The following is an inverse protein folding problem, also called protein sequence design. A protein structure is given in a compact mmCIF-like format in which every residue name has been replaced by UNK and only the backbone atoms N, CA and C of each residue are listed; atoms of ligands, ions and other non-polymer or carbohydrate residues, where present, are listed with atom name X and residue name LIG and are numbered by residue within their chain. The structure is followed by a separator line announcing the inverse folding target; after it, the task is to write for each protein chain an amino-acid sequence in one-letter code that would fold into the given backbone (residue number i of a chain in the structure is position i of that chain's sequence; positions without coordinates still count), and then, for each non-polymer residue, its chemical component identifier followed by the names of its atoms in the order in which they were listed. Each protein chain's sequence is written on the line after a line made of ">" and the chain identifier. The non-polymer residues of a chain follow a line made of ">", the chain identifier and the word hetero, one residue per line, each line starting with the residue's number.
data_IF_502245908787
#
_entry.id   IF_502245908787
#
_cell.length_a   1.000
_cell.length_b   1.000
_cell.length_c   1.000
_cell.angle_alpha   90.00
_cell.angle_beta   90.00
_cell.angle_gamma   90.00
#
_symmetry.space_group_name_H-M   'P 1'
#
loop_
_entity.id
_entity.type
_entity.pdbx_description
1 polymer ?
#
# COMPACT_ATOMS: atom_id res chain seq x y z
N UNK A 1 -6.87 -2.99 33.59
CA UNK A 1 -6.65 -3.59 32.74
C UNK A 1 -7.19 -3.59 31.06
N UNK A 2 -8.57 -2.97 30.83
CA UNK A 2 -8.84 -2.46 29.93
C UNK A 2 -8.44 -1.37 29.20
N UNK A 3 -7.93 -0.37 29.81
CA UNK A 3 -7.47 1.47 29.40
C UNK A 3 -6.21 1.00 29.00
N UNK A 4 -5.19 0.29 29.86
CA UNK A 4 -3.91 0.02 29.61
C UNK A 4 -3.47 -0.76 28.15
N UNK A 5 -4.78 -1.60 27.48
CA UNK A 5 -4.86 -2.27 25.94
C UNK A 5 -4.95 -1.26 25.48
N UNK A 6 -6.19 -0.36 25.74
CA UNK A 6 -6.62 0.51 24.48
C UNK A 6 -5.81 1.33 24.12
N UNK A 7 -4.92 2.04 25.21
CA UNK A 7 -3.63 2.49 25.14
C UNK A 7 -2.87 1.55 23.78
N UNK A 8 -1.89 0.83 24.50
CA UNK A 8 -0.97 -0.16 23.81
C UNK A 8 -1.68 -0.48 22.44
N UNK A 9 -3.28 -0.70 21.97
CA UNK A 9 -3.58 -1.54 20.47
C UNK A 9 -3.36 0.20 19.81
N UNK A 10 -3.78 1.12 20.24
CA UNK A 10 -3.48 2.52 19.41
C UNK A 10 -2.16 2.58 18.53
N UNK A 11 -0.74 2.39 19.56
CA UNK A 11 0.26 2.29 18.75
C UNK A 11 0.69 0.76 18.46
N UNK A 12 0.43 -0.27 18.99
CA UNK A 12 0.92 -1.46 18.55
C UNK A 12 0.00 -1.74 17.12
N UNK A 13 -1.20 -1.73 16.94
CA UNK A 13 -1.88 -1.36 15.68
C UNK A 13 -0.85 -0.80 14.50
N UNK A 14 -0.74 0.43 14.44
CA UNK A 14 -0.37 1.36 13.56
C UNK A 14 1.59 0.48 12.95
N UNK A 15 2.12 0.29 14.43
CA UNK A 15 3.97 -0.30 13.90
C UNK A 15 3.62 -1.41 13.44
N UNK A 16 2.58 -2.50 13.56
CA UNK A 16 2.65 -3.76 13.00
C UNK A 16 2.31 -3.90 11.78
N UNK A 17 1.74 -2.59 10.94
CA UNK A 17 1.17 -1.94 9.49
C UNK A 17 2.82 -1.90 8.86
N UNK A 18 3.49 -1.26 9.65
CA UNK A 18 4.47 -0.54 9.00
C UNK A 18 5.80 -1.29 8.77
N UNK A 19 5.67 -2.45 10.26
CA UNK A 19 6.26 -3.28 10.08
C UNK A 19 6.51 -4.49 9.34
N UNK A 20 5.35 -4.97 8.43
CA UNK A 20 4.60 -5.44 7.91
C UNK A 20 5.17 -5.02 6.35
N UNK A 21 4.97 -4.01 6.15
CA UNK A 21 5.31 -2.95 4.84
C UNK A 21 6.40 -2.71 4.84
N UNK A 22 7.10 -2.85 5.86
CA UNK A 22 8.90 -2.42 5.37
C UNK A 22 9.56 -3.99 5.06
N UNK A 23 8.87 -5.03 6.10
CA UNK A 23 9.64 -6.57 5.41
C UNK A 23 9.38 -7.04 4.03
N UNK A 24 7.66 -6.89 3.68
CA UNK A 24 7.86 -7.19 2.63
C UNK A 24 8.48 -6.51 1.19
N UNK A 25 8.70 -5.47 1.48
CA UNK A 25 9.15 -4.47 0.63
C UNK A 25 11.18 -4.81 0.30
N UNK A 26 11.26 -5.44 1.39
CA UNK A 26 13.15 -5.65 1.84
C UNK A 26 12.97 -7.49 1.17
N UNK A 27 11.81 -8.10 1.20
CA UNK A 27 12.43 -9.11 0.84
C UNK A 27 12.43 -9.38 -0.37
N UNK A 28 11.18 -8.53 -1.67
CA UNK A 28 11.17 -8.25 -2.33
C UNK A 28 12.64 -7.94 -3.15
N UNK A 29 12.99 -7.15 -2.76
CA UNK A 29 14.41 -6.76 -2.88
C UNK A 29 15.47 -7.31 -3.02
N UNK A 30 15.80 -8.35 -1.83
CA UNK A 30 16.13 -9.51 -1.80
C UNK A 30 16.51 -10.60 -2.49
N UNK A 31 15.47 -11.13 -2.74
CA UNK A 31 14.23 -12.24 -3.87
C UNK A 31 15.18 -11.73 -4.91
N UNK A 32 14.91 -10.42 -5.72
CA UNK A 32 15.28 -9.96 -6.83
C UNK A 32 16.77 -9.74 -6.95
N UNK A 33 17.69 -9.33 -5.91
CA UNK A 33 19.12 -9.62 -6.08
C UNK A 33 19.49 -11.02 -5.76
N UNK A 34 19.47 -11.76 -5.15
CA UNK A 34 19.36 -13.04 -5.62
C UNK A 34 19.33 -13.95 -6.70
N UNK A 35 18.08 -13.55 -7.58
CA UNK A 35 18.17 -13.79 -8.54
C UNK A 35 19.06 -13.66 -9.77
N UNK A 36 19.59 -12.31 -9.19
CA UNK A 36 20.43 -11.57 -10.26
C UNK A 36 21.92 -12.09 -10.08
N UNK A 37 22.51 -12.37 -8.91
CA UNK A 37 23.41 -12.93 -8.45
C UNK A 37 23.54 -14.80 -8.93
N UNK A 38 22.66 -15.58 -9.02
CA UNK A 38 22.35 -16.94 -9.94
C UNK A 38 22.37 -16.51 -11.02
N UNK A 39 21.96 -15.23 -11.67
CA UNK A 39 21.81 -15.32 -13.18
C UNK A 39 23.38 -15.40 -13.55
N UNK A 40 24.40 -13.98 -12.70
CA UNK A 40 25.33 -13.49 -13.39
C UNK A 40 26.37 -15.02 -12.77
N UNK A 41 26.57 -15.97 -11.86
CA UNK A 41 26.87 -16.90 -11.17
C UNK A 41 26.99 -18.29 -11.91
N UNK A 42 26.00 -18.43 -12.98
CA UNK A 42 25.81 -19.35 -14.55
C UNK A 42 26.49 -18.37 -15.66
N UNK A 43 26.98 -17.79 -15.11
CA UNK A 43 28.05 -16.94 -16.94
C UNK A 43 26.66 -16.50 -18.29
N UNK A 44 24.93 -16.21 -17.37
CA UNK A 44 24.49 -15.95 -18.46
C UNK A 44 24.28 -13.83 -18.72
N UNK A 45 24.56 -13.79 -20.11
CA UNK A 45 24.68 -12.52 -20.24
C UNK A 45 23.94 -11.63 -20.37
N UNK A 46 23.97 -10.73 -18.72
CA UNK A 46 22.69 -9.96 -19.10
C UNK A 46 22.98 -8.83 -19.79
N UNK A 47 22.35 -8.76 -20.71
CA UNK A 47 22.00 -7.67 -21.80
C UNK A 47 22.14 -6.30 -20.75
N UNK A 48 22.38 -5.34 -21.67
CA UNK A 48 21.80 -4.31 -21.14
C UNK A 48 20.49 -3.66 -21.30
N UNK A 49 19.49 -3.99 -21.83
CA UNK A 49 18.20 -4.16 -22.02
C UNK A 49 17.76 -4.71 -20.75
N UNK A 50 18.07 -5.76 -20.00
CA UNK A 50 17.22 -6.86 -18.92
C UNK A 50 17.76 -6.11 -18.10
N UNK A 51 18.58 -5.48 -17.49
CA UNK A 51 19.42 -4.60 -16.87
C UNK A 51 18.60 -2.82 -16.66
N UNK A 52 17.97 -2.82 -17.59
CA UNK A 52 17.62 -1.29 -17.97
C UNK A 52 16.32 -1.26 -17.33
N UNK A 53 15.44 -3.00 -17.89
CA UNK A 53 14.22 -3.11 -17.18
C UNK A 53 14.24 -2.97 -15.80
N UNK A 54 15.05 -4.30 -15.26
CA UNK A 54 15.08 -4.07 -13.87
C UNK A 54 15.21 -2.61 -12.88
N UNK A 55 15.87 -1.42 -13.82
CA UNK A 55 15.85 -0.55 -13.46
C UNK A 55 14.72 0.36 -13.45
N UNK A 56 13.90 0.25 -14.01
CA UNK A 56 12.59 0.61 -14.91
C UNK A 56 11.13 -0.02 -13.51
N UNK A 57 11.26 0.43 -12.35
CA UNK A 57 10.26 0.12 -11.19
C UNK A 57 9.27 0.19 -11.96
N UNK A 58 8.72 -0.53 -12.18
CA UNK A 58 7.01 -0.44 -13.50
C UNK A 58 6.16 -0.56 -12.27
N UNK A 59 5.77 1.07 -11.90
CA UNK A 59 4.77 0.89 -10.82
C UNK A 59 3.38 1.09 -12.00
N UNK A 60 2.97 -0.45 -11.67
CA UNK A 60 1.51 -1.17 -12.45
C UNK A 60 0.45 -0.13 -12.41
N UNK A 61 0.32 0.25 -13.28
CA UNK A 61 -0.66 1.47 -13.44
C UNK A 61 -2.05 1.63 -12.12
N UNK A 62 -2.21 0.55 -12.82
CA UNK A 62 -3.60 -0.83 -12.23
C UNK A 62 -3.32 -0.87 -10.47
N UNK A 63 -1.81 -0.98 -10.27
CA UNK A 63 -2.19 -1.33 -8.51
C UNK A 63 -2.78 0.20 -7.94
N UNK A 64 -2.44 1.28 -8.34
CA UNK A 64 -2.81 2.43 -7.70
C UNK A 64 -4.00 2.41 -7.41
N UNK A 65 -4.73 2.15 -8.67
CA UNK A 65 -6.61 2.45 -8.61
C UNK A 65 -7.09 0.93 -7.64
N UNK A 66 -6.22 -0.11 -7.77
CA UNK A 66 -6.97 -1.21 -7.17
C UNK A 66 -6.52 -0.93 -5.44
N UNK A 67 -5.65 -0.06 -5.16
CA UNK A 67 -5.50 0.33 -3.71
C UNK A 67 -6.31 1.87 -3.03
N UNK A 68 -6.61 2.49 -4.23
CA UNK A 68 -7.51 3.42 -4.04
C UNK A 68 -8.70 3.09 -3.79
N UNK A 69 -9.42 2.18 -4.73
CA UNK A 69 -10.82 1.44 -4.65
C UNK A 69 -11.03 1.08 -2.86
N UNK A 70 -9.99 0.06 -2.93
CA UNK A 70 -10.01 -0.62 -1.69
C UNK A 70 -10.16 0.32 -0.19
N UNK A 71 -8.90 1.23 -0.24
CA UNK A 71 -8.83 2.69 0.79
C UNK A 71 -10.09 3.19 0.96
N UNK A 72 -11.09 3.55 -0.34
CA UNK A 72 -12.28 4.28 -0.47
C UNK A 72 -13.51 3.84 -0.26
N UNK A 73 -13.66 2.25 -0.24
CA UNK A 73 -14.47 1.78 0.12
C UNK A 73 -14.59 0.97 1.69
N UNK A 74 -13.34 1.23 2.34
CA UNK A 74 -12.83 1.33 3.45
C UNK A 74 -13.58 1.95 4.19
N UNK A 75 -13.10 3.59 4.18
CA UNK A 75 -13.37 4.29 4.80
C UNK A 75 -14.55 4.74 4.75
N UNK A 76 -15.32 4.80 3.29
CA UNK A 76 -16.77 4.88 3.03
C UNK A 76 -17.66 4.18 4.14
N UNK A 77 -17.58 2.85 3.90
CA UNK A 77 -17.88 1.74 5.24
C UNK A 77 -18.27 2.07 6.41
N UNK A 78 -16.57 2.51 7.20
CA UNK A 78 -16.59 2.89 8.50
C UNK A 78 -17.52 3.74 8.58
N UNK A 79 -17.31 4.74 7.59
CA UNK A 79 -18.29 6.29 8.13
C UNK A 79 -19.77 5.88 7.80
N UNK A 80 -20.21 5.07 7.11
CA UNK A 80 -21.64 4.64 6.98
C UNK A 80 -21.72 3.81 8.33
N UNK A 81 -20.99 2.82 8.97
CA UNK A 81 -21.12 2.60 10.24
C UNK A 81 -21.43 3.13 11.11
N UNK A 82 -20.35 4.18 11.40
CA UNK A 82 -20.65 5.10 12.29
C UNK A 82 -22.06 6.10 12.23
N UNK A 83 -22.34 6.53 10.98
CA UNK A 83 -23.68 7.23 11.22
C UNK A 83 -24.65 6.47 10.95
N UNK A 84 -24.36 4.62 11.21
CA UNK A 84 -25.98 3.84 11.76
C UNK A 84 -26.02 3.42 12.90
N UNK A 85 -24.76 3.88 13.75
CA UNK A 85 -24.77 3.28 15.28
C UNK A 85 -24.24 4.34 15.86
N UNK A 86 -25.05 5.20 16.78
CA UNK A 86 -24.73 5.98 17.29
C UNK A 86 -23.26 5.74 18.24
N UNK A 87 -23.18 4.93 19.10
CA UNK A 87 -22.23 4.39 20.10
C UNK A 87 -21.10 4.40 19.30
N UNK A 88 -20.70 4.01 17.52
CA UNK A 88 -19.71 4.19 17.37
C UNK A 88 -19.09 5.50 16.43
N UNK A 89 -19.09 6.32 16.93
CA UNK A 89 -19.21 7.97 16.64
C UNK A 89 -17.40 7.56 15.98
N UNK A 90 -16.85 7.33 17.01
CA UNK A 90 -15.64 6.98 16.50
C UNK A 90 -15.26 6.49 15.14
N UNK A 91 -15.71 5.65 14.58
CA UNK A 91 -15.78 4.83 13.17
C UNK A 91 -15.93 5.77 11.86
N UNK A 92 -17.35 7.46 12.59
CA UNK A 92 -17.33 8.24 11.53
C UNK A 92 -16.54 8.81 11.25
N UNK A 93 -15.23 9.10 12.25
CA UNK A 93 -13.99 9.80 12.26
C UNK A 93 -12.97 9.11 11.75
N UNK A 94 -12.80 7.83 12.43
CA UNK A 94 -11.45 6.83 11.73
C UNK A 94 -11.54 6.26 10.11
N UNK A 95 -13.10 6.65 9.43
CA UNK A 95 -13.16 6.52 8.13
C UNK A 95 -12.83 7.18 7.37
N UNK A 96 -12.69 8.63 7.69
CA UNK A 96 -12.46 9.96 6.77
C UNK A 96 -11.18 9.91 6.38
N UNK A 97 -10.00 8.86 7.36
CA UNK A 97 -8.84 9.22 6.47
C UNK A 97 -8.91 7.89 5.61
N UNK A 98 -8.32 6.85 6.04
CA UNK A 98 -8.64 5.93 4.10
C UNK A 98 -9.56 6.67 3.38
N UNK A 99 -10.91 7.32 3.46
CA UNK A 99 -11.39 7.57 2.67
C UNK A 99 -10.81 8.42 1.84
N UNK A 100 -10.11 9.98 2.57
CA UNK A 100 -9.29 10.93 1.56
C UNK A 100 -7.96 10.60 0.86
N UNK A 101 -7.66 9.34 1.74
CA UNK A 101 -6.24 8.32 1.10
C UNK A 101 -6.43 7.70 -0.22
N UNK A 102 -7.50 7.14 -0.28
CA UNK A 102 -8.53 6.00 -1.58
C UNK A 102 -8.57 7.41 -2.55
N UNK A 103 -9.72 8.29 -2.01
CA UNK A 103 -9.45 9.42 -3.18
C UNK A 103 -8.43 10.20 -3.82
N UNK A 104 -7.60 10.69 -3.47
CA UNK A 104 -5.98 10.88 -3.72
C UNK A 104 -5.59 10.18 -4.73
N UNK A 105 -5.41 8.84 -4.45
CA UNK A 105 -4.63 7.77 -4.81
C UNK A 105 -5.37 7.81 -6.69
N UNK A 106 -6.75 7.62 -6.73
CA UNK A 106 -8.11 7.75 -7.35
C UNK A 106 -7.36 9.06 -8.37
N UNK A 107 -7.47 9.97 -7.80
CA UNK A 107 -6.93 11.12 -8.69
C UNK A 107 -5.62 11.64 -8.78
N UNK A 108 -4.71 10.63 -8.13
CA UNK A 108 -3.22 10.69 -8.80
C UNK A 108 -3.41 10.03 -9.66
N UNK A 109 -4.22 8.23 -9.61
CA UNK A 109 -4.52 7.74 -11.08
C UNK A 109 -5.37 8.32 -12.27
N UNK A 110 -6.12 8.97 -12.35
CA UNK A 110 -6.79 9.77 -13.13
C UNK A 110 -5.86 10.73 -13.98
N UNK A 111 -4.95 11.67 -13.16
CA UNK A 111 -4.15 12.76 -13.69
C UNK A 111 -2.74 11.63 -14.87
N UNK A 112 -2.30 11.05 -14.27
CA UNK A 112 -1.34 9.77 -14.40
C UNK A 112 -2.00 9.19 -15.93
N UNK A 113 -3.25 8.65 -16.11
CA UNK A 113 -3.82 7.86 -17.42
C UNK A 113 -4.08 9.36 -18.37
N UNK A 114 -3.94 10.43 -18.35
CA UNK A 114 -4.70 11.58 -18.99
C UNK A 114 -3.04 12.20 -19.79
N UNK A 115 -2.08 11.92 -18.88
CA UNK A 115 -0.56 12.43 -19.35
C UNK A 115 0.00 11.06 -20.63
N UNK A 116 -0.70 10.02 -20.73
CA UNK A 116 -0.28 8.81 -21.31
C UNK A 116 -1.06 8.50 -22.49
N UNK A 117 -2.05 9.29 -22.60
CA UNK A 117 -3.07 9.21 -23.51
C UNK A 117 -2.94 10.15 -24.68
#
# INVERSE_FOLDING_TARGET
>A
MTEVIAILSVFVAPALVIAYFIRSRTEYRLAMQETLRKAIDKGETLTPETLESLNKVRREPDADRRTALILLSLGGAAMAVGFMNGDLEGFKYAGIFPFCMGLALLLNYKLRTNETA
#
